data_IF_950637385876
#
_entry.id   IF_950637385876
#
_cell.length_a   1.000
_cell.length_b   1.000
_cell.length_c   1.000
_cell.angle_alpha   90.00
_cell.angle_beta   90.00
_cell.angle_gamma   90.00
#
_symmetry.space_group_name_H-M   'P 1'
#
loop_
_entity.id
_entity.type
_entity.pdbx_description
1 polymer ?
#
# COMPACT_ATOMS: atom_id res chain seq x y z
N UNK A 1 -9.31 25.57 -12.73
CA UNK A 1 -8.84 24.61 -12.73
C UNK A 1 -9.46 22.99 -11.80
N UNK A 2 -10.26 22.44 -12.13
CA UNK A 2 -10.96 21.28 -11.89
C UNK A 2 -9.96 20.39 -10.53
N UNK A 3 -10.05 20.01 -9.59
CA UNK A 3 -9.23 18.77 -8.94
C UNK A 3 -10.44 18.17 -8.65
N UNK A 4 -10.03 16.45 -8.67
CA UNK A 4 -10.39 15.46 -7.86
C UNK A 4 -10.76 15.93 -6.53
N UNK A 5 -11.81 15.76 -5.96
CA UNK A 5 -12.01 16.00 -3.99
C UNK A 5 -10.74 15.06 -3.97
N UNK A 6 -10.71 15.42 -2.44
CA UNK A 6 -9.20 14.50 -1.33
C UNK A 6 -10.22 14.07 -0.24
N UNK A 7 -9.92 13.23 -0.01
CA UNK A 7 -10.57 12.43 1.02
C UNK A 7 -9.60 12.58 2.12
N UNK A 8 -9.88 12.19 3.44
CA UNK A 8 -9.16 12.26 4.65
C UNK A 8 -8.76 10.72 5.56
N UNK A 9 -7.67 10.20 5.42
CA UNK A 9 -7.29 8.90 5.65
C UNK A 9 -6.60 9.33 7.17
N UNK A 10 -6.95 8.47 7.90
CA UNK A 10 -6.28 8.45 9.68
C UNK A 10 -5.39 7.31 10.06
N UNK A 11 -4.03 7.44 9.63
CA UNK A 11 -3.82 6.07 10.78
C UNK A 11 -4.15 5.99 11.88
N UNK A 12 -3.74 4.47 12.10
CA UNK A 12 -4.90 3.75 12.85
C UNK A 12 -3.77 3.59 14.58
N UNK A 13 -2.15 3.37 14.22
CA UNK A 13 -1.32 2.77 15.06
C UNK A 13 0.03 3.19 14.41
N UNK A 14 1.14 2.57 15.75
CA UNK A 14 2.48 2.82 15.43
C UNK A 14 2.89 4.16 15.65
N UNK A 15 3.92 4.76 14.54
CA UNK A 15 4.20 5.85 14.93
C UNK A 15 3.79 7.37 15.23
N UNK A 16 3.48 6.38 13.79
CA UNK A 16 2.12 8.30 12.98
C UNK A 16 0.54 7.74 13.62
N UNK A 17 0.14 7.48 14.72
CA UNK A 17 -0.93 7.35 15.23
C UNK A 17 -1.64 8.71 15.22
N UNK A 18 -3.11 8.33 14.68
CA UNK A 18 -3.88 9.59 14.77
C UNK A 18 -3.15 10.97 13.73
N UNK A 19 -2.46 10.58 12.72
CA UNK A 19 -2.27 11.75 12.07
C UNK A 19 -3.20 11.48 10.90
N UNK A 20 -3.33 12.70 10.14
CA UNK A 20 -4.32 12.29 8.50
C UNK A 20 -3.50 13.10 7.54
N UNK A 21 -3.93 12.27 6.78
CA UNK A 21 -2.96 12.60 5.18
C UNK A 21 -4.27 12.61 4.17
N UNK A 22 -3.90 13.00 3.00
CA UNK A 22 -4.92 13.41 1.66
C UNK A 22 -4.82 11.90 1.09
N UNK A 23 -6.09 11.85 0.55
CA UNK A 23 -5.68 11.19 -0.47
C UNK A 23 -6.57 11.48 -1.78
N UNK A 24 -6.65 11.16 -3.07
CA UNK A 24 -7.23 11.56 -4.00
C UNK A 24 -8.70 10.32 -4.19
N UNK A 25 -9.95 11.08 -3.80
CA UNK A 25 -11.04 10.27 -3.88
C UNK A 25 -11.46 9.87 -5.74
N UNK A 26 -12.66 9.05 -5.95
CA UNK A 26 -12.57 8.87 -7.50
C UNK A 26 -12.02 7.65 -7.60
N UNK A 27 -12.53 7.51 -8.73
CA UNK A 27 -11.60 6.33 -9.69
C UNK A 27 -12.12 4.61 -9.18
N UNK A 28 -12.87 4.73 -8.31
CA UNK A 28 -12.96 3.56 -7.14
C UNK A 28 -12.17 3.51 -5.99
N UNK A 29 -11.15 4.40 -6.22
CA UNK A 29 -10.22 4.91 -4.68
C UNK A 29 -10.70 4.44 -3.66
N UNK A 30 -10.79 3.87 -2.61
CA UNK A 30 -11.88 4.23 -1.51
C UNK A 30 -10.18 3.22 -0.42
N UNK A 31 -10.37 4.07 0.56
CA UNK A 31 -9.59 3.61 1.65
C UNK A 31 -10.20 2.70 2.66
N UNK A 32 -9.16 1.55 2.69
CA UNK A 32 -9.66 0.26 3.78
C UNK A 32 -10.59 1.09 5.03
N UNK A 33 -11.37 0.42 5.12
CA UNK A 33 -11.81 0.92 6.65
C UNK A 33 -11.29 0.84 7.48
N UNK A 34 -11.02 1.85 8.79
CA UNK A 34 -10.49 1.66 9.71
C UNK A 34 -10.44 0.50 10.91
N UNK A 35 -11.78 0.01 10.80
CA UNK A 35 -12.32 -1.44 11.46
C UNK A 35 -11.33 -2.71 10.46
N UNK A 36 -11.20 -2.81 9.82
CA UNK A 36 -10.67 -3.98 8.64
C UNK A 36 -9.00 -3.70 8.49
N UNK A 37 -8.91 -2.24 8.84
CA UNK A 37 -7.31 -1.72 9.25
C UNK A 37 -6.70 -2.35 10.30
N UNK A 38 -7.59 -2.24 11.48
CA UNK A 38 -7.39 -2.45 12.35
C UNK A 38 -7.07 -3.93 13.02
N UNK A 39 -8.16 -4.64 12.45
CA UNK A 39 -7.95 -5.90 12.75
C UNK A 39 -7.02 -6.69 11.72
N UNK A 40 -6.56 -6.36 10.57
CA UNK A 40 -5.69 -6.97 9.62
C UNK A 40 -4.45 -6.83 10.21
N UNK A 41 -3.85 -5.67 10.80
CA UNK A 41 -2.90 -5.06 10.94
C UNK A 41 -2.07 -5.49 12.81
N UNK A 42 -3.54 -6.07 13.65
CA UNK A 42 -3.52 -7.13 14.38
C UNK A 42 -3.18 -8.35 14.05
N UNK A 43 -3.41 -8.74 13.11
CA UNK A 43 -2.95 -10.72 12.81
C UNK A 43 -1.31 -10.12 12.43
N UNK A 44 -1.01 -8.98 11.34
CA UNK A 44 0.09 -8.95 10.79
C UNK A 44 1.41 -8.55 11.91
N UNK A 45 0.77 -8.12 12.58
CA UNK A 45 1.90 -7.48 13.94
C UNK A 45 3.12 -8.21 14.57
N UNK A 46 2.75 -9.40 14.30
CA UNK A 46 4.18 -10.22 14.91
C UNK A 46 4.84 -10.35 13.66
N UNK A 47 4.44 -9.85 12.54
CA UNK A 47 5.35 -10.00 11.03
C UNK A 47 6.06 -8.34 10.20
N UNK A 48 4.77 -7.35 11.15
CA UNK A 48 5.55 -5.89 10.41
C UNK A 48 7.11 -5.47 10.06
N UNK A 49 6.97 -5.99 11.78
CA UNK A 49 8.62 -4.84 12.32
C UNK A 49 9.79 -5.11 11.29
N UNK A 50 10.64 -4.29 10.69
CA UNK A 50 11.45 -4.67 10.03
C UNK A 50 11.17 -5.26 8.66
N UNK A 51 9.81 -5.63 8.33
CA UNK A 51 9.38 -5.99 7.03
C UNK A 51 9.32 -5.35 5.54
N UNK A 52 10.34 -5.96 4.46
CA UNK A 52 9.91 -5.36 3.38
C UNK A 52 8.12 -5.89 2.70
N UNK A 53 7.47 -4.52 2.57
CA UNK A 53 6.10 -4.77 2.02
C UNK A 53 6.09 -4.22 0.69
N UNK A 54 5.23 -5.00 0.23
CA UNK A 54 4.95 -4.62 -1.61
C UNK A 54 3.36 -3.98 -1.18
N UNK A 55 2.76 -3.03 -1.54
CA UNK A 55 1.45 -2.50 -1.59
C UNK A 55 1.25 -2.26 -3.46
N UNK A 56 0.46 -3.46 -3.62
CA UNK A 56 0.62 -3.82 -4.89
C UNK A 56 -0.70 -3.11 -5.33
N UNK A 57 -1.76 -2.80 -4.73
CA UNK A 57 -2.86 -1.84 -5.20
C UNK A 57 -2.59 -0.74 -4.36
N UNK A 58 -1.94 -0.12 -4.33
CA UNK A 58 -2.34 1.34 -3.48
C UNK A 58 -3.21 2.33 -2.87
N UNK A 59 -3.56 2.42 -3.89
CA UNK A 59 -4.71 3.21 -4.33
C UNK A 59 -4.56 4.59 -3.59
N UNK A 60 -5.40 4.82 -1.91
CA UNK A 60 -4.97 5.55 -1.05
C UNK A 60 -3.66 5.74 -0.21
N UNK A 61 -2.87 4.60 -0.47
CA UNK A 61 -2.18 4.04 0.43
C UNK A 61 -1.58 3.79 1.77
N UNK A 62 -3.25 3.19 2.29
CA UNK A 62 -3.96 3.28 3.06
C UNK A 62 -3.29 2.15 3.83
N UNK A 63 -3.51 0.99 3.20
CA UNK A 63 -2.57 0.14 3.69
C UNK A 63 -0.95 -0.18 4.10
N UNK A 64 -0.48 0.29 3.23
CA UNK A 64 1.34 1.03 3.18
C UNK A 64 1.85 1.50 3.97
N UNK A 65 1.11 2.87 4.40
CA UNK A 65 1.06 3.61 5.44
C UNK A 65 1.19 3.05 6.53
N UNK A 66 0.22 2.29 6.77
CA UNK A 66 -0.07 2.06 8.15
C UNK A 66 1.16 0.71 8.80
N UNK A 67 1.13 0.00 7.36
CA UNK A 67 2.34 -0.77 7.40
C UNK A 67 3.69 -0.08 8.16
N UNK A 68 4.08 1.01 7.69
CA UNK A 68 4.94 2.09 7.65
C UNK A 68 5.08 2.54 9.07
N UNK A 69 4.20 2.53 9.66
CA UNK A 69 3.42 3.77 10.86
C UNK A 69 3.89 2.39 11.98
N UNK A 70 3.82 1.42 11.26
CA UNK A 70 3.72 0.18 12.58
C UNK A 70 5.48 -0.72 12.19
N UNK A 71 6.10 -0.05 11.88
CA UNK A 71 7.58 -0.52 12.15
C UNK A 71 8.39 -1.33 10.57
N UNK A 72 7.57 -1.44 9.27
CA UNK A 72 7.93 -1.68 8.32
C UNK A 72 9.41 -1.43 7.54
N UNK A 73 10.44 -2.12 7.88
CA UNK A 73 11.49 -1.53 7.42
C UNK A 73 11.49 -0.78 5.61
N UNK A 74 10.62 -1.17 4.95
CA UNK A 74 10.74 -0.19 3.49
C UNK A 74 9.34 -0.73 2.80
N UNK A 75 8.70 -0.13 2.37
CA UNK A 75 7.70 -0.31 1.58
C UNK A 75 7.82 0.45 0.38
N UNK A 76 7.17 -0.57 -0.83
CA UNK A 76 6.92 0.14 -1.86
C UNK A 76 5.68 -0.34 -2.53
N UNK A 77 5.02 1.16 -2.97
CA UNK A 77 3.35 1.65 -3.51
C UNK A 77 3.62 1.28 -4.61
N UNK A 78 2.62 0.62 -5.85
CA UNK A 78 2.28 0.75 -6.61
C UNK A 78 0.89 0.78 -7.19
N UNK A 79 0.97 2.05 -8.02
CA UNK A 79 -0.43 2.27 -8.42
C UNK A 79 -0.23 3.48 -9.99
N UNK A 80 -1.04 3.08 -10.55
CA UNK A 80 -1.22 3.06 -11.85
C UNK A 80 -1.93 4.69 -12.31
N UNK A 81 -2.88 5.26 -11.39
CA UNK A 81 -3.56 6.36 -11.11
C UNK A 81 -2.19 7.86 -11.18
N UNK A 82 -2.06 8.52 -11.62
CA UNK A 82 -1.10 9.11 -11.78
C UNK A 82 -1.45 10.42 -10.03
N UNK A 83 -2.59 10.50 -10.00
CA UNK A 83 -3.02 11.56 -9.12
C UNK A 83 -2.70 10.55 -8.21
N UNK A 84 -3.45 9.66 -7.68
CA UNK A 84 -3.22 8.79 -6.63
C UNK A 84 -2.03 8.98 -6.29
N UNK A 85 -0.86 8.19 -7.19
CA UNK A 85 0.45 8.05 -6.66
C UNK A 85 1.01 8.94 -6.33
N UNK A 86 0.90 10.82 -6.56
CA UNK A 86 1.32 11.69 -6.22
C UNK A 86 0.79 12.13 -4.81
N UNK A 87 -0.70 11.64 -4.85
CA UNK A 87 -0.99 11.94 -3.14
C UNK A 87 -0.16 10.88 -2.24
N UNK A 88 0.10 9.98 -2.62
CA UNK A 88 0.90 9.38 -1.92
C UNK A 88 2.22 9.44 -1.90
N UNK A 89 2.91 9.98 -2.57
CA UNK A 89 4.45 10.99 -2.19
C UNK A 89 4.15 12.26 -1.48
N UNK A 90 3.22 12.52 -1.60
CA UNK A 90 2.74 14.00 -0.77
C UNK A 90 2.49 13.25 0.49
N UNK A 91 1.65 12.77 0.96
CA UNK A 91 1.95 12.00 2.02
C UNK A 91 2.95 11.45 2.82
N UNK A 92 3.88 10.62 2.21
CA UNK A 92 5.44 10.23 2.72
C UNK A 92 5.63 11.71 2.92
N UNK A 93 6.13 12.04 2.57
CA UNK A 93 6.73 13.68 2.26
C UNK A 93 6.06 14.49 3.60
N UNK A 94 4.92 14.35 3.80
CA UNK A 94 4.07 15.14 5.09
C UNK A 94 4.32 14.68 6.74
N UNK A 95 4.88 13.01 6.16
CA UNK A 95 5.14 12.24 7.05
C UNK A 95 6.42 12.01 7.94
N UNK A 96 7.46 13.10 6.79
CA UNK A 96 8.93 12.64 6.77
C UNK A 96 9.68 11.21 6.50
N UNK A 97 8.82 10.18 6.01
CA UNK A 97 9.18 8.87 5.63
C UNK A 97 10.22 8.61 4.39
N UNK A 98 11.29 8.27 5.12
CA UNK A 98 12.42 7.82 3.82
C UNK A 98 12.72 6.38 3.55
N UNK A 99 11.79 5.70 3.96
CA UNK A 99 12.13 4.28 3.65
C UNK A 99 10.65 3.39 3.18
N UNK A 100 10.28 4.15 2.03
CA UNK A 100 9.39 4.38 0.83
C UNK A 100 9.55 4.58 -0.41
N UNK A 101 9.28 3.58 -1.15
CA UNK A 101 8.99 4.48 -2.51
C UNK A 101 7.57 4.27 -3.27
N UNK A 102 7.40 5.02 -3.91
CA UNK A 102 6.01 4.99 -4.97
C UNK A 102 6.29 4.83 -6.63
N UNK A 103 5.83 3.55 -7.20
CA UNK A 103 5.92 3.96 -8.01
C UNK A 103 4.31 3.74 -9.05
N UNK A 104 4.75 4.34 -10.19
CA UNK A 104 3.37 4.57 -11.16
C UNK A 104 3.51 3.96 -12.12
N UNK A 105 2.88 2.61 -11.83
CA UNK A 105 2.72 1.55 -12.65
C UNK A 105 1.74 0.53 -12.94
N UNK A 106 1.27 -0.06 -13.32
CA UNK A 106 0.00 -1.33 -13.77
C UNK A 106 0.94 -2.79 -12.65
N UNK A 107 0.01 -2.98 -12.01
CA UNK A 107 0.44 -4.14 -11.29
C UNK A 107 0.88 -5.43 -11.93
N UNK A 108 0.27 -5.90 -12.59
CA UNK A 108 0.58 -7.52 -12.95
C UNK A 108 1.73 -6.82 -13.82
N UNK A 109 1.89 -5.99 -15.01
CA UNK A 109 2.92 -5.39 -15.22
C UNK A 109 4.64 -5.36 -14.82
N UNK A 110 4.14 -4.42 -13.16
CA UNK A 110 5.69 -4.71 -12.60
C UNK A 110 5.87 -5.73 -11.59
N UNK A 111 4.51 -6.99 -10.96
CA UNK A 111 4.85 -7.91 -10.99
C UNK A 111 5.83 -8.95 -11.98
N UNK A 112 5.73 -8.34 -13.24
CA UNK A 112 6.44 -9.74 -14.23
C UNK A 112 7.69 -8.80 -14.73
N UNK A 113 8.09 -8.03 -13.99
CA UNK A 113 9.68 -7.55 -14.39
C UNK A 113 10.41 -7.05 -12.95
N UNK A 114 9.52 -7.56 -12.02
CA UNK A 114 10.18 -7.15 -10.29
C UNK A 114 11.09 -8.20 -10.00
N UNK A 115 12.27 -7.98 -9.57
CA UNK A 115 13.42 -8.71 -9.36
C UNK A 115 13.41 -9.06 -7.95
N UNK A 116 12.99 -7.75 -6.73
CA UNK A 116 13.03 -7.97 -5.43
C UNK A 116 12.13 -8.33 -5.11
N UNK A 117 12.39 -9.04 -3.45
CA UNK A 117 11.71 -10.35 -3.23
C UNK A 117 11.25 -9.73 -1.91
N UNK A 118 9.79 -9.78 -1.69
CA UNK A 118 9.43 -9.38 -0.17
C UNK A 118 8.69 -10.34 0.98
N UNK A 119 8.74 -9.66 2.16
CA UNK A 119 8.23 -10.18 3.65
C UNK A 119 6.69 -10.44 3.35
N UNK A 120 6.03 -9.46 2.96
CA UNK A 120 4.64 -9.23 3.09
C UNK A 120 4.16 -8.52 1.42
N UNK A 121 3.21 -9.19 0.86
CA UNK A 121 2.65 -8.32 -0.38
C UNK A 121 1.20 -8.37 0.14
N UNK A 122 1.04 -6.96 -0.33
CA UNK A 122 -0.73 -6.42 0.44
C UNK A 122 -1.17 -6.47 -0.88
N UNK A 123 -2.56 -7.27 -0.95
CA UNK A 123 -3.43 -7.52 -2.17
C UNK A 123 -5.02 -6.75 -2.11
N UNK A 124 -5.36 -5.78 -2.58
CA UNK A 124 -6.35 -5.23 -2.71
C UNK A 124 -6.73 -4.81 -3.45
N UNK A 125 -7.17 -5.62 -4.93
CA UNK A 125 -7.46 -4.90 -6.39
C UNK A 125 -9.02 -4.20 -6.38
N UNK A 126 -9.01 -3.74 -7.19
CA UNK A 126 -10.25 -3.20 -7.63
C UNK A 126 -11.32 -4.03 -7.58
N UNK A 127 -12.52 -3.44 -6.90
CA UNK A 127 -13.94 -4.46 -6.88
C UNK A 127 -14.01 -5.08 -8.13
N UNK A 128 -14.33 -6.49 -8.11
CA UNK A 128 -15.25 -6.83 -9.56
C UNK A 128 -14.02 -7.26 -10.89
N UNK A 129 -12.76 -7.07 -10.21
CA UNK A 129 -11.92 -7.12 -11.28
C UNK A 129 -11.11 -8.76 -11.10
N UNK A 130 -10.07 -9.19 -12.13
CA UNK A 130 -10.01 -10.37 -12.54
C UNK A 130 -8.66 -10.12 -12.14
N UNK A 131 -7.68 -8.87 -11.15
CA UNK A 131 -6.97 -9.08 -11.05
C UNK A 131 -5.79 -9.71 -10.52
N UNK A 132 -7.16 -10.03 -9.48
CA UNK A 132 -6.31 -11.18 -8.34
C UNK A 132 -5.79 -12.31 -8.63
N UNK A 133 -6.55 -13.26 -9.26
CA UNK A 133 -6.11 -14.54 -9.78
C UNK A 133 -4.89 -14.05 -10.28
N UNK A 134 -4.50 -13.36 -11.37
CA UNK A 134 -3.55 -12.80 -12.24
C UNK A 134 -2.51 -12.68 -11.35
N UNK A 135 -2.53 -11.50 -10.40
CA UNK A 135 -1.30 -11.30 -9.52
C UNK A 135 -0.87 -12.78 -9.07
N UNK A 136 -1.51 -13.27 -8.32
CA UNK A 136 -1.63 -14.41 -6.89
C UNK A 136 -0.27 -15.54 -8.10
N UNK A 137 -1.03 -15.70 -9.07
CA UNK A 137 -0.24 -16.54 -10.50
C UNK A 137 1.53 -15.58 -10.54
N UNK A 138 1.71 -14.68 -10.34
CA UNK A 138 2.91 -14.11 -10.75
C UNK A 138 3.40 -13.89 -9.34
N UNK A 139 3.12 -14.07 -8.00
CA UNK A 139 3.48 -13.47 -7.03
C UNK A 139 5.14 -14.43 -6.43
N UNK A 140 5.00 -15.99 -6.47
CA UNK A 140 5.99 -17.01 -5.85
C UNK A 140 6.88 -15.79 -6.02
N UNK A 141 7.91 -16.52 -6.98
CA UNK A 141 9.22 -15.53 -7.30
C UNK A 141 9.73 -14.26 -6.59
N UNK A 142 8.84 -13.27 -6.39
CA UNK A 142 8.68 -12.30 -5.04
C UNK A 142 8.44 -12.59 -4.45
N UNK A 143 8.54 -13.47 -3.27
CA UNK A 143 7.77 -13.71 -2.21
C UNK A 143 9.31 -13.70 -1.29
N UNK A 144 9.49 -13.92 -0.08
CA UNK A 144 10.84 -14.66 0.32
C UNK A 144 10.42 -16.01 0.86
N UNK A 145 10.95 -17.09 1.60
CA UNK A 145 11.09 -18.32 1.70
C UNK A 145 9.91 -18.48 3.09
N UNK A 146 10.24 -17.10 4.11
CA UNK A 146 8.51 -16.79 5.04
C UNK A 146 7.66 -15.86 4.95
N UNK A 147 7.39 -15.68 3.56
CA UNK A 147 6.45 -14.91 3.04
C UNK A 147 5.23 -15.05 3.61
N UNK A 148 4.33 -13.50 3.55
CA UNK A 148 3.27 -13.36 4.17
C UNK A 148 2.18 -12.56 2.79
N UNK A 149 1.15 -12.94 2.44
CA UNK A 149 0.17 -12.49 1.43
C UNK A 149 -0.59 -11.64 2.16
#
# INVERSE_FOLDING_TARGET
MSRRPLGKLRIIGGQWRSRIVDFVDGDGVRPTPDRVRQTLYDWLAPHIEGAEVLDLFAGSGALGLEALSRGAAFVSFCERGAEQAQAIREALKKLGAANAQVRQDEALALLARETKQYDLVLLDPPYASDLLPQALALLPPRLKAHNRV
#
